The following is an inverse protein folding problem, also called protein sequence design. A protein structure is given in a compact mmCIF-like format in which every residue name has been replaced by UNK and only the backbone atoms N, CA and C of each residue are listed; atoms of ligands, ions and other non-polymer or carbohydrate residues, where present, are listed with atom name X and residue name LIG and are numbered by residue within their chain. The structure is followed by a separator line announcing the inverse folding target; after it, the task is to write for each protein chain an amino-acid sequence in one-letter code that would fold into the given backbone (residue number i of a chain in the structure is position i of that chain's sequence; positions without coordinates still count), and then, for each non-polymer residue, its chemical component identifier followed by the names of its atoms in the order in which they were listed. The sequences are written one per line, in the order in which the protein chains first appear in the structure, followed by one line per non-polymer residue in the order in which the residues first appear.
data_IF_688559507406
#
_entry.id   IF_688559507406
#
_cell.length_a   1.000
_cell.length_b   1.000
_cell.length_c   1.000
_cell.angle_alpha   90.00
_cell.angle_beta   90.00
_cell.angle_gamma   90.00
#
_symmetry.space_group_name_H-M   'P 1'
#
loop_
_entity.id
_entity.type
_entity.pdbx_description
1 polymer ?
#
# COMPACT_ATOMS: atom_id res chain seq x y z
N UNK A 1 -45.58 37.53 5.86
CA UNK A 1 -45.37 36.24 6.40
C UNK A 1 -45.11 35.50 7.35
N UNK A 2 -45.61 35.24 8.15
CA UNK A 2 -45.18 34.51 9.33
C UNK A 2 -44.97 33.03 9.33
N UNK A 3 -43.56 32.68 9.07
CA UNK A 3 -42.97 31.39 8.98
C UNK A 3 -43.52 30.39 10.29
N UNK A 4 -44.39 29.12 10.32
CA UNK A 4 -44.86 28.62 10.80
C UNK A 4 -43.39 27.51 11.86
N UNK A 5 -43.92 27.47 13.25
CA UNK A 5 -42.86 26.98 14.09
C UNK A 5 -42.35 25.31 13.61
N UNK A 6 -43.18 24.62 13.00
CA UNK A 6 -43.61 23.48 12.43
C UNK A 6 -42.44 23.12 11.03
N UNK A 7 -42.60 24.00 10.26
CA UNK A 7 -42.19 24.49 9.40
C UNK A 7 -40.41 24.38 9.02
N UNK A 8 -39.64 25.23 10.47
CA UNK A 8 -38.71 25.49 10.81
C UNK A 8 -37.90 23.97 11.48
N UNK A 9 -38.65 23.61 12.16
CA UNK A 9 -38.82 22.01 12.92
C UNK A 9 -38.52 20.85 11.69
N UNK A 10 -39.10 20.97 10.68
CA UNK A 10 -39.13 20.00 9.49
C UNK A 10 -37.86 20.12 8.56
N UNK A 11 -37.77 21.54 8.27
CA UNK A 11 -36.74 22.30 8.08
C UNK A 11 -35.18 21.55 8.44
N UNK A 12 -35.27 21.56 10.02
CA UNK A 12 -34.01 21.33 10.88
C UNK A 12 -33.76 19.72 10.81
N UNK A 13 -35.03 18.71 10.54
CA UNK A 13 -34.80 17.44 10.42
C UNK A 13 -34.29 17.25 9.34
N UNK A 14 -34.54 18.02 7.86
CA UNK A 14 -34.29 17.26 6.53
C UNK A 14 -32.81 17.88 6.72
N UNK A 15 -32.77 19.34 6.93
CA UNK A 15 -30.53 19.91 7.15
C UNK A 15 -30.35 18.55 7.80
N UNK A 16 -30.55 18.33 9.40
CA UNK A 16 -30.08 17.11 9.99
C UNK A 16 -29.37 15.36 9.24
N UNK A 17 -30.67 15.39 8.76
CA UNK A 17 -30.31 14.09 8.10
C UNK A 17 -29.98 14.22 6.54
N UNK A 18 -29.77 15.44 5.74
CA UNK A 18 -28.75 15.58 4.80
C UNK A 18 -27.31 15.38 5.41
N UNK A 19 -27.42 16.05 6.71
CA UNK A 19 -25.48 16.44 7.18
C UNK A 19 -25.54 14.86 7.47
N UNK A 20 -26.21 14.23 8.35
CA UNK A 20 -25.97 13.12 8.71
C UNK A 20 -25.83 11.90 7.72
N UNK A 21 -26.21 12.09 6.10
CA UNK A 21 -25.97 11.30 5.11
C UNK A 21 -24.16 11.86 4.38
N UNK A 22 -24.41 12.97 4.24
CA UNK A 22 -23.04 13.69 4.18
C UNK A 22 -21.49 13.19 4.92
N UNK A 23 -21.71 13.02 6.30
CA UNK A 23 -20.70 12.34 6.99
C UNK A 23 -20.57 11.02 6.79
N UNK A 24 -21.60 10.23 6.91
CA UNK A 24 -21.52 8.95 6.33
C UNK A 24 -21.41 8.60 5.19
N UNK A 25 -20.76 9.50 4.06
CA UNK A 25 -20.67 9.80 2.68
C UNK A 25 -19.30 9.90 2.48
N UNK A 26 -18.76 10.53 4.14
CA UNK A 26 -17.45 10.50 3.96
C UNK A 26 -16.72 9.80 4.98
N UNK A 27 -17.29 8.89 5.88
CA UNK A 27 -16.86 7.65 6.53
C UNK A 27 -16.83 6.63 5.36
N UNK A 28 -17.54 6.60 4.29
CA UNK A 28 -17.45 5.81 3.45
C UNK A 28 -16.49 5.72 2.21
N UNK A 29 -15.57 6.71 2.29
CA UNK A 29 -14.39 7.36 1.76
C UNK A 29 -13.79 6.07 1.34
N UNK A 30 -13.16 5.78 0.47
CA UNK A 30 -12.43 4.02 -0.21
C UNK A 30 -11.36 4.43 1.02
N UNK A 31 -11.13 4.01 1.76
CA UNK A 31 -9.85 3.66 2.76
C UNK A 31 -8.99 2.79 1.69
N UNK A 32 -8.07 3.19 1.50
CA UNK A 32 -6.80 2.67 1.03
C UNK A 32 -6.70 1.37 0.98
N UNK A 33 -5.46 0.89 0.17
CA UNK A 33 -4.91 -0.32 0.93
C UNK A 33 -3.97 -0.12 2.43
N UNK A 34 -3.91 -1.25 3.57
CA UNK A 34 -3.56 -1.00 4.43
C UNK A 34 -1.94 -2.19 4.00
N UNK A 35 -1.35 -1.52 4.50
CA UNK A 35 0.48 -2.35 4.11
C UNK A 35 0.51 -2.83 5.50
N UNK A 36 0.44 -4.03 5.98
CA UNK A 36 0.47 -4.74 7.38
C UNK A 36 1.68 -5.76 7.80
N UNK A 37 1.94 -5.78 8.81
CA UNK A 37 2.87 -6.54 8.98
C UNK A 37 2.58 -8.66 8.83
N UNK A 38 3.17 -8.79 8.59
CA UNK A 38 3.84 -10.03 8.14
C UNK A 38 2.74 -11.24 9.60
N UNK A 39 3.49 -11.17 10.69
CA UNK A 39 3.47 -11.48 11.75
C UNK A 39 2.43 -10.85 12.41
N UNK A 40 2.18 -10.13 12.63
CA UNK A 40 1.34 -9.39 13.75
C UNK A 40 -0.18 -9.25 13.20
N UNK A 41 0.31 -8.29 12.35
CA UNK A 41 -1.01 -8.44 11.05
C UNK A 41 -1.84 -6.45 11.92
N UNK A 42 -0.94 -6.09 12.02
CA UNK A 42 -0.79 -4.46 12.88
C UNK A 42 -0.30 -3.77 11.65
N UNK A 43 -0.75 -2.90 11.56
CA UNK A 43 -0.85 -1.79 10.15
C UNK A 43 0.19 -1.16 10.43
N UNK A 44 1.18 -1.46 9.42
CA UNK A 44 2.42 -0.29 9.06
C UNK A 44 2.13 0.88 8.19
N UNK A 45 1.19 0.85 7.37
CA UNK A 45 1.03 2.18 6.31
C UNK A 45 -0.16 2.27 5.85
N UNK A 46 -1.43 2.72 6.06
CA UNK A 46 -2.44 3.51 5.54
C UNK A 46 -2.27 4.17 4.22
N UNK A 47 -2.22 3.22 3.12
CA UNK A 47 -2.34 4.46 2.33
C UNK A 47 -3.57 4.89 1.52
N UNK A 48 -3.82 5.81 0.93
CA UNK A 48 -4.93 6.32 0.48
C UNK A 48 -5.49 6.09 -0.87
N UNK A 49 -4.26 4.88 -1.84
CA UNK A 49 -4.15 4.50 -3.00
C UNK A 49 -4.89 3.33 -2.93
N UNK A 50 -5.73 2.49 -3.83
CA UNK A 50 -6.25 1.57 -4.56
C UNK A 50 -5.16 0.30 -5.05
N UNK A 51 -4.54 0.44 -5.40
CA UNK A 51 -3.17 -0.40 -5.66
C UNK A 51 -2.13 -0.58 -4.74
N UNK A 52 -2.01 -1.27 -4.93
CA UNK A 52 -0.45 -1.76 -4.11
C UNK A 52 1.14 -1.71 -4.81
N UNK A 53 1.32 -0.92 -5.63
CA UNK A 53 2.03 -0.45 -6.54
C UNK A 53 1.82 1.04 -5.98
N UNK A 54 1.18 1.83 -5.91
CA UNK A 54 0.92 3.39 -5.56
C UNK A 54 0.92 3.04 -4.23
N UNK A 55 0.00 2.17 -3.39
CA UNK A 55 0.17 2.22 -1.72
C UNK A 55 1.36 2.39 -1.18
N UNK A 56 2.38 1.38 -2.15
CA UNK A 56 4.00 1.31 -1.57
C UNK A 56 4.94 2.29 -2.08
N UNK A 57 4.69 2.69 -3.18
CA UNK A 57 5.29 4.20 -3.46
C UNK A 57 5.15 5.37 -2.00
N UNK A 58 3.90 5.61 -1.99
CA UNK A 58 2.96 6.49 -1.44
C UNK A 58 3.76 6.34 0.14
N UNK A 59 4.15 4.89 0.59
CA UNK A 59 4.79 4.81 1.83
C UNK A 59 6.35 5.12 1.68
N UNK A 60 7.12 4.68 0.88
CA UNK A 60 8.15 5.09 0.36
C UNK A 60 8.19 6.72 0.56
N UNK A 61 7.51 7.22 -0.18
CA UNK A 61 7.61 8.89 -0.25
C UNK A 61 7.22 9.42 1.48
N UNK A 62 6.41 8.57 2.15
CA UNK A 62 6.16 9.03 3.37
C UNK A 62 7.35 8.78 4.28
N UNK A 63 8.57 8.25 4.13
CA UNK A 63 9.66 7.58 4.83
C UNK A 63 9.15 6.21 5.70
N UNK A 64 8.08 5.67 5.17
CA UNK A 64 7.44 4.49 5.80
C UNK A 64 8.82 3.66 5.79
N UNK A 65 8.79 2.65 7.10
CA UNK A 65 9.21 1.40 7.05
C UNK A 65 8.55 0.57 6.67
N UNK A 66 8.72 -0.40 5.64
CA UNK A 66 8.44 -1.37 5.25
C UNK A 66 8.76 -2.90 5.79
N UNK A 67 9.87 -2.75 6.35
CA UNK A 67 10.29 -3.62 7.15
C UNK A 67 9.12 -4.84 7.69
N UNK A 68 9.22 -5.84 7.58
CA UNK A 68 7.96 -7.17 8.04
C UNK A 68 7.10 -6.95 6.87
N UNK A 69 6.90 -5.91 6.10
CA UNK A 69 5.24 -6.15 5.58
C UNK A 69 4.88 -7.02 4.46
N UNK A 70 3.76 -7.58 4.82
CA UNK A 70 3.03 -8.36 3.93
C UNK A 70 2.64 -7.84 2.96
N UNK A 71 3.08 -8.58 2.17
CA UNK A 71 3.38 -8.15 -0.17
C UNK A 71 3.00 -9.19 -0.59
N UNK A 72 2.85 -9.94 0.18
CA UNK A 72 2.25 -11.65 -0.64
C UNK A 72 1.42 -11.67 -2.05
N UNK A 73 1.87 -11.46 -3.18
CA UNK A 73 0.80 -11.60 -4.63
C UNK A 73 0.21 -10.07 -4.53
N UNK A 74 1.11 -9.39 -4.25
CA UNK A 74 1.00 -7.70 -4.59
C UNK A 74 1.64 -7.48 -5.80
N UNK A 75 1.39 -6.90 -6.63
CA UNK A 75 1.23 -7.06 -7.98
C UNK A 75 1.80 -5.21 -8.15
N UNK A 76 3.66 -5.42 -7.91
CA UNK A 76 4.54 -4.39 -7.80
C UNK A 76 5.21 -4.35 -9.27
N UNK A 77 4.66 -4.96 -10.22
CA UNK A 77 5.48 -3.90 -11.53
C UNK A 77 5.65 -2.55 -12.04
N UNK A 78 6.68 -2.48 -12.25
CA UNK A 78 6.92 -1.15 -12.77
C UNK A 78 7.08 -0.04 -11.61
N UNK A 79 6.96 -0.71 -10.32
CA UNK A 79 6.89 0.31 -9.02
C UNK A 79 8.50 0.85 -8.60
N UNK A 80 8.53 2.23 -8.45
CA UNK A 80 9.56 3.02 -7.22
C UNK A 80 9.53 2.63 -6.60
N UNK A 81 10.59 1.30 -6.24
CA UNK A 81 10.63 0.91 -5.06
C UNK A 81 12.20 1.16 -4.44
N UNK A 82 12.80 1.84 -4.85
CA UNK A 82 14.54 2.79 -4.62
C UNK A 82 14.60 3.40 -3.52
N UNK A 83 15.52 2.73 -2.00
CA UNK A 83 16.07 3.17 -0.99
C UNK A 83 14.25 2.87 -0.39
N UNK A 84 13.31 1.84 -0.93
CA UNK A 84 12.65 1.06 0.59
C UNK A 84 13.46 0.40 1.10
N UNK A 85 13.07 0.09 2.54
CA UNK A 85 13.36 -0.83 3.67
C UNK A 85 12.26 -1.65 3.40
N UNK A 86 12.95 -2.94 2.76
CA UNK A 86 11.45 -4.76 2.52
C UNK A 86 12.62 -5.40 3.53
N UNK A 87 13.21 -5.27 4.61
CA UNK A 87 14.16 -6.54 4.90
C UNK A 87 12.87 -7.16 5.21
N UNK A 88 12.92 -8.38 5.55
CA UNK A 88 12.01 -9.46 6.18
C UNK A 88 10.60 -9.00 5.91
N UNK A 89 9.76 -8.83 4.71
CA UNK A 89 9.50 -8.13 4.33
C UNK A 89 8.57 -9.73 3.57
N UNK A 90 7.28 -9.91 3.30
CA UNK A 90 7.28 -11.57 2.50
C UNK A 90 6.59 -11.09 1.22
N UNK A 91 7.07 -11.00 0.40
CA UNK A 91 6.65 -10.84 -1.27
C UNK A 91 7.01 -11.90 -2.27
N UNK A 92 6.09 -13.24 -1.05
CA UNK A 92 6.20 -14.68 -2.07
C UNK A 92 4.74 -14.10 -3.24
N UNK A 93 5.20 -14.57 -4.37
CA UNK A 93 4.17 -14.51 -5.51
C UNK A 93 4.05 -13.47 -6.02
N UNK A 94 4.76 -12.10 -5.44
CA UNK A 94 4.64 -10.44 -5.27
C UNK A 94 5.23 -10.29 -7.00
N UNK A 95 4.34 -9.31 -7.80
CA UNK A 95 5.40 -9.05 -9.41
C UNK A 95 6.22 -7.98 -9.26
N UNK A 96 7.05 -8.00 -9.39
CA UNK A 96 8.66 -7.31 -9.47
C UNK A 96 9.19 -6.88 -10.47
N UNK A 97 8.24 -7.55 -11.75
CA UNK A 97 8.80 -7.07 -13.07
C UNK A 97 8.98 -5.44 -13.51
N UNK A 98 10.34 -5.13 -13.98
CA UNK A 98 10.78 -3.92 -13.99
C UNK A 98 10.58 -2.95 -12.99
N UNK A 99 10.28 -3.35 -11.77
CA UNK A 99 10.25 -2.48 -10.70
C UNK A 99 12.06 -1.85 -10.52
N UNK A 100 11.97 -0.65 -9.60
CA UNK A 100 13.42 -0.07 -9.49
C UNK A 100 13.33 -0.36 -8.24
N UNK A 101 14.54 -1.30 -8.00
CA UNK A 101 15.00 -1.60 -6.57
C UNK A 101 16.71 -0.90 -6.07
N UNK A 102 16.58 -0.23 -6.64
CA UNK A 102 18.00 0.70 -6.71
C UNK A 102 18.24 1.38 -5.09
N UNK A 103 19.03 0.61 -4.35
CA UNK A 103 19.05 0.86 -2.50
C UNK A 103 17.85 0.87 -1.88
N UNK A 104 17.55 -0.10 -2.54
CA UNK A 104 16.00 -0.81 -1.28
C UNK A 104 16.87 -1.98 -0.57
N UNK A 105 16.43 -2.34 0.51
CA UNK A 105 16.97 -3.19 1.69
C UNK A 105 15.84 -4.65 1.33
N UNK A 106 16.86 -5.59 0.95
CA UNK A 106 15.63 -6.64 0.75
C UNK A 106 16.17 -8.09 1.83
N UNK A 107 16.69 -7.96 2.55
CA UNK A 107 17.64 -8.66 3.85
C UNK A 107 16.43 -9.93 4.25
N UNK A 108 16.36 -11.02 4.41
CA UNK A 108 15.88 -11.69 4.60
C UNK A 108 14.10 -11.58 4.17
N UNK A 109 14.06 -10.92 2.88
CA UNK A 109 12.69 -10.84 2.66
C UNK A 109 12.50 -12.03 1.85
N UNK A 110 11.26 -12.92 1.48
CA UNK A 110 10.74 -13.49 1.04
C UNK A 110 9.98 -13.99 0.05
N UNK A 111 10.59 -14.50 -0.74
CA UNK A 111 10.09 -14.74 -2.07
C UNK A 111 9.46 -15.77 -2.57
N UNK A 112 9.58 -16.70 -1.98
CA UNK A 112 9.24 -18.50 -2.25
C UNK A 112 7.63 -18.11 -2.01
N UNK A 113 7.16 -19.29 -2.94
CA UNK A 113 5.61 -19.14 -3.04
C UNK A 113 5.10 -20.59 -4.61
N UNK A 114 4.39 -21.28 -4.53
CA UNK A 114 3.80 -22.27 -5.38
C UNK A 114 4.09 -20.59 -6.45
N UNK A 115 5.16 -20.54 -7.51
CA UNK A 115 4.27 -19.98 -8.66
C UNK A 115 4.26 -20.55 -9.87
N UNK A 116 2.55 -20.05 -10.44
CA UNK A 116 2.67 -20.33 -11.28
C UNK A 116 3.10 -18.95 -12.50
N UNK A 117 3.66 -18.40 -11.76
CA UNK A 117 4.14 -17.28 -12.90
C UNK A 117 5.79 -16.74 -11.85
N UNK A 118 6.98 -17.40 -12.76
CA UNK A 118 8.03 -17.14 -12.20
C UNK A 118 8.34 -16.03 -12.17
N UNK A 119 9.05 -15.09 -11.33
CA UNK A 119 9.24 -13.71 -11.86
C UNK A 119 10.90 -13.74 -12.46
N UNK A 120 10.32 -12.75 -13.70
CA UNK A 120 11.92 -12.47 -14.91
C UNK A 120 11.90 -10.94 -14.01
N UNK A 121 13.17 -11.15 -13.80
CA UNK A 121 14.29 -10.19 -13.66
C UNK A 121 14.69 -9.99 -14.93
N UNK A 122 15.15 -8.70 -15.28
CA UNK A 122 15.35 -7.98 -16.21
C UNK A 122 17.14 -8.26 -16.32
N UNK A 123 18.27 -8.33 -17.28
CA UNK A 123 19.46 -8.61 -17.22
C UNK A 123 20.38 -7.45 -15.97
N UNK A 124 19.82 -6.38 -16.40
CA UNK A 124 19.43 -4.87 -16.07
C UNK A 124 19.31 -4.72 -14.39
N UNK A 125 18.20 -5.56 -14.34
CA UNK A 125 17.89 -5.58 -12.49
C UNK A 125 18.48 -6.81 -11.94
N UNK A 126 18.91 -7.60 -12.42
CA UNK A 126 19.72 -8.70 -11.69
C UNK A 126 20.73 -8.07 -11.20
N UNK A 127 21.97 -7.45 -10.63
CA UNK A 127 22.41 -6.97 -10.10
C UNK A 127 22.22 -6.16 -9.10
N UNK A 128 21.09 -5.07 -9.04
CA UNK A 128 20.81 -4.46 -8.39
C UNK A 128 19.95 -5.35 -6.91
N UNK A 129 19.21 -6.17 -7.91
CA UNK A 129 18.33 -7.10 -7.05
C UNK A 129 19.26 -8.07 -5.80
N UNK A 130 20.36 -8.39 -6.37
CA UNK A 130 20.90 -9.35 -5.65
C UNK A 130 21.96 -8.22 -4.72
N UNK A 131 22.44 -7.15 -5.17
CA UNK A 131 22.73 -6.12 -4.30
C UNK A 131 21.99 -5.66 -2.83
N UNK A 132 20.57 -5.54 -2.91
CA UNK A 132 19.61 -5.36 -2.21
C UNK A 132 19.47 -6.13 -1.60
N UNK A 133 19.52 -7.42 -1.92
CA UNK A 133 19.59 -8.85 -0.95
C UNK A 133 20.91 -8.83 -0.13
N UNK A 134 21.78 -8.00 -0.32
CA UNK A 134 23.13 -8.33 0.92
C UNK A 134 24.41 -8.73 -0.21
N UNK A 135 23.59 -9.44 -1.55
CA UNK A 135 25.50 -9.98 -1.90
C UNK A 135 26.33 -8.70 -2.72
N UNK A 136 27.40 -8.73 -2.54
CA UNK A 136 28.42 -8.31 -3.32
C UNK A 136 28.97 -8.82 -4.59
N UNK A 137 28.81 -8.02 -5.28
CA UNK A 137 28.61 -8.40 -6.95
C UNK A 137 30.49 -8.08 -7.02
N UNK A 138 31.09 -8.58 -7.61
CA UNK A 138 32.61 -8.62 -7.66
C UNK A 138 32.08 -8.69 -9.53
#
# INVERSE_FOLDING_TARGET
MSIKKEDVLNNLEEVKKYILEAEQKKEEKVVGIAIKNRWTGNIIFQSTKTTYKEAVEEAIESNANLSWANLSEANLSLANLSGANLSNANLSKANLSWANLSNAELQNAKFYGKTDNPQELTKEQVPTFLKALGFIIK
#
